data_IF_654278063032
#
_entry.id   IF_654278063032
#
_cell.length_a   1.000
_cell.length_b   1.000
_cell.length_c   1.000
_cell.angle_alpha   90.00
_cell.angle_beta   90.00
_cell.angle_gamma   90.00
#
_symmetry.space_group_name_H-M   'P 1'
#
loop_
_entity.id
_entity.type
_entity.pdbx_description
1 polymer ?
#
# COMPACT_ATOMS: atom_id res chain seq x y z
N UNK A 1 10.28 28.71 0.21
CA UNK A 1 9.92 27.14 -0.96
C UNK A 1 9.04 26.51 -0.02
N UNK A 2 7.61 26.17 -1.15
CA UNK A 2 5.88 25.94 -0.18
C UNK A 2 6.39 24.39 -0.18
N UNK A 3 6.33 23.79 1.03
CA UNK A 3 6.86 22.17 1.12
C UNK A 3 6.09 21.86 0.70
N UNK A 4 6.86 20.77 0.22
CA UNK A 4 6.45 19.68 -0.89
C UNK A 4 5.15 18.90 0.17
N UNK A 5 3.69 19.25 -0.78
CA UNK A 5 2.98 18.16 -0.08
C UNK A 5 2.81 16.98 -0.37
N UNK A 6 3.15 15.91 0.46
CA UNK A 6 2.74 14.25 1.22
C UNK A 6 1.81 13.47 0.88
N UNK A 7 2.47 12.40 -0.10
CA UNK A 7 0.78 11.63 -0.52
C UNK A 7 1.08 10.66 0.11
N UNK A 8 -0.45 10.04 0.50
CA UNK A 8 -0.14 8.65 1.30
C UNK A 8 -1.70 8.20 -0.21
N UNK A 9 -1.19 6.55 -0.27
CA UNK A 9 -2.20 5.94 -1.53
C UNK A 9 -1.99 4.89 -1.08
N UNK A 10 -3.94 4.01 -0.64
CA UNK A 10 -4.35 3.38 -0.11
C UNK A 10 -4.48 2.54 -1.61
N UNK A 11 -3.75 1.24 -2.18
CA UNK A 11 -3.66 0.54 -3.32
C UNK A 11 -4.60 -0.75 -2.60
N UNK A 12 -5.31 -0.29 -3.25
CA UNK A 12 -6.75 -1.71 -3.11
C UNK A 12 -7.77 -1.86 -4.58
N UNK A 13 -8.13 -3.52 -4.47
CA UNK A 13 -9.01 -3.51 -5.18
C UNK A 13 -10.74 -3.37 -4.77
N UNK A 14 -11.47 -2.56 -5.67
CA UNK A 14 -12.35 -2.52 -5.04
C UNK A 14 -13.54 -3.71 -4.72
N UNK A 15 -13.81 -3.64 -3.66
CA UNK A 15 -14.96 -5.04 -2.74
C UNK A 15 -15.62 -5.44 -3.77
N UNK A 16 -15.51 -6.19 -4.16
CA UNK A 16 -16.32 -7.01 -4.84
C UNK A 16 -16.79 -8.62 -4.75
N UNK A 17 -18.24 -9.19 -4.66
CA UNK A 17 -18.45 -10.77 -3.99
C UNK A 17 -17.40 -12.08 -5.41
N UNK A 18 -16.87 -13.17 -4.32
CA UNK A 18 -16.03 -13.56 -5.41
C UNK A 18 -15.03 -13.07 -6.15
N UNK A 19 -14.39 -11.86 -5.93
CA UNK A 19 -13.15 -11.39 -6.53
C UNK A 19 -12.41 -10.28 -5.34
N UNK A 20 -10.66 -11.50 -5.65
CA UNK A 20 -9.91 -11.22 -4.33
C UNK A 20 -9.42 -12.07 -3.79
N UNK A 21 -8.58 -11.91 -2.54
CA UNK A 21 -8.33 -12.69 -1.42
C UNK A 21 -9.35 -14.14 -1.26
N UNK A 22 -9.01 -15.09 -2.61
CA UNK A 22 -9.09 -15.91 -3.17
C UNK A 22 -8.88 -17.22 -1.84
N UNK A 23 -7.45 -16.99 -1.27
CA UNK A 23 -7.23 -18.04 -0.07
C UNK A 23 -8.26 -17.84 1.46
N UNK A 24 -8.32 -16.36 1.27
CA UNK A 24 -9.06 -15.94 2.24
C UNK A 24 -10.40 -16.78 2.33
N UNK A 25 -10.86 -16.57 0.86
CA UNK A 25 -12.18 -16.59 0.84
C UNK A 25 -12.88 -18.51 0.55
N UNK A 26 -11.88 -19.15 0.27
CA UNK A 26 -11.99 -20.48 0.61
C UNK A 26 -11.81 -21.22 1.82
N UNK A 27 -10.85 -19.89 2.74
CA UNK A 27 -10.93 -20.38 4.41
C UNK A 27 -12.63 -19.95 4.92
N UNK A 28 -12.99 -18.71 4.58
CA UNK A 28 -13.74 -18.55 5.26
C UNK A 28 -14.87 -18.09 4.77
N UNK A 29 -15.00 -18.26 3.50
CA UNK A 29 -16.39 -18.04 2.53
C UNK A 29 -16.30 -16.61 2.14
N UNK A 30 -16.54 -16.56 0.78
CA UNK A 30 -16.51 -15.38 -0.30
C UNK A 30 -17.70 -14.05 0.66
N UNK A 31 -18.77 -14.64 1.55
CA UNK A 31 -19.65 -13.48 2.10
C UNK A 31 -18.64 -12.46 3.16
N UNK A 32 -17.91 -13.68 3.66
CA UNK A 32 -16.73 -13.18 4.85
C UNK A 32 -15.76 -12.23 4.74
N UNK A 33 -15.36 -12.86 3.32
CA UNK A 33 -14.00 -12.29 2.74
C UNK A 33 -14.59 -11.06 1.76
N UNK A 34 -15.32 -10.85 1.72
CA UNK A 34 -16.06 -9.40 1.12
C UNK A 34 -16.50 -8.54 2.14
N UNK A 35 -16.90 -8.83 3.34
CA UNK A 35 -16.82 -7.86 4.24
C UNK A 35 -15.60 -7.60 5.01
N UNK A 36 -14.49 -8.51 4.96
CA UNK A 36 -13.54 -8.28 5.23
C UNK A 36 -12.97 -7.11 4.51
N UNK A 37 -12.65 -7.22 3.26
CA UNK A 37 -12.33 -6.02 2.21
C UNK A 37 -13.05 -5.06 1.93
N UNK A 38 -13.96 -4.82 2.48
CA UNK A 38 -15.20 -3.62 2.80
C UNK A 38 -14.66 -3.14 3.84
N UNK A 39 -15.19 -4.01 4.94
CA UNK A 39 -14.15 -3.08 6.14
C UNK A 39 -13.02 -2.10 6.22
N UNK A 40 -12.23 -3.26 6.05
CA UNK A 40 -10.73 -2.59 5.99
C UNK A 40 -10.42 -1.42 4.86
N UNK A 41 -11.08 -1.39 3.31
CA UNK A 41 -10.76 -0.13 2.69
C UNK A 41 -11.83 1.27 3.26
N UNK A 42 -13.05 0.54 4.34
CA UNK A 42 -13.65 2.10 4.85
C UNK A 42 -13.04 2.16 6.23
N UNK A 43 -12.28 1.42 6.86
CA UNK A 43 -11.55 1.94 8.33
C UNK A 43 -10.36 2.75 7.56
N UNK A 44 -9.60 1.84 6.73
CA UNK A 44 -8.32 2.98 6.31
C UNK A 44 -8.85 4.47 6.03
N UNK A 45 -9.59 4.49 4.79
CA UNK A 45 -9.88 5.74 4.81
C UNK A 45 -10.70 6.62 5.18
N UNK A 46 -11.37 6.06 6.40
CA UNK A 46 -11.59 6.81 7.67
C UNK A 46 -10.73 7.85 8.93
N UNK A 47 -9.75 6.50 8.84
CA UNK A 47 -8.75 7.04 9.76
C UNK A 47 -7.83 7.87 9.16
N UNK A 48 -7.41 7.24 8.00
CA UNK A 48 -6.10 8.31 7.34
C UNK A 48 -6.32 9.26 6.27
N UNK A 49 -7.63 8.72 5.84
CA UNK A 49 -8.23 10.29 5.20
C UNK A 49 -7.86 11.37 5.79
N UNK A 50 -9.12 11.58 6.66
CA UNK A 50 -9.07 12.73 7.87
C UNK A 50 -7.43 13.36 8.48
N UNK A 51 -6.59 13.08 7.82
CA UNK A 51 -5.38 13.68 8.31
C UNK A 51 -4.71 14.42 7.73
N UNK A 52 -4.46 15.82 8.21
CA UNK A 52 -4.25 17.17 7.39
C UNK A 52 -2.40 16.91 7.05
N UNK A 53 -2.06 16.43 7.69
CA UNK A 53 -0.31 16.26 7.04
C UNK A 53 -0.43 15.75 5.93
N UNK A 54 -0.60 14.86 5.45
CA UNK A 54 -1.16 14.53 4.12
C UNK A 54 -2.18 14.44 2.86
N UNK A 55 -2.04 14.47 1.55
CA UNK A 55 -3.08 14.38 1.17
C UNK A 55 -3.33 12.66 0.84
N UNK A 56 -4.68 12.01 0.82
CA UNK A 56 -5.17 10.96 0.46
C UNK A 56 -5.28 10.26 -0.57
N UNK A 57 -4.78 9.58 -1.30
CA UNK A 57 -5.68 8.92 -2.57
C UNK A 57 -5.98 7.43 -2.40
N UNK A 58 -6.53 7.28 -3.16
CA UNK A 58 -7.05 5.69 -3.27
C UNK A 58 -6.60 5.16 -4.88
N UNK A 59 -5.92 4.42 -4.80
CA UNK A 59 -5.58 3.55 -5.79
C UNK A 59 -6.19 2.47 -6.29
N UNK A 60 -7.55 2.28 -7.32
CA UNK A 60 -8.39 1.43 -7.49
C UNK A 60 -8.25 0.63 -8.95
N UNK A 61 -8.87 -0.64 -8.59
CA UNK A 61 -8.46 -1.30 -9.52
C UNK A 61 -9.88 -2.45 -9.27
N UNK A 62 -10.59 -2.27 -10.64
CA UNK A 62 -10.70 -2.42 -11.95
C UNK A 62 -10.99 -0.39 -11.94
N UNK A 63 -9.81 0.18 -13.21
CA UNK A 63 -9.63 1.16 -13.25
C UNK A 63 -11.10 2.47 -13.52
N UNK A 64 -11.84 1.68 -13.94
CA UNK A 64 -13.18 2.15 -13.90
C UNK A 64 -14.09 2.98 -12.32
N UNK A 65 -13.81 2.33 -11.89
CA UNK A 65 -13.94 2.81 -10.42
C UNK A 65 -13.14 3.76 -9.68
N UNK A 66 -12.18 4.51 -10.16
CA UNK A 66 -11.67 5.35 -9.82
C UNK A 66 -12.27 6.61 -10.80
N UNK A 67 -13.15 6.51 -11.69
CA UNK A 67 -13.63 7.61 -12.39
C UNK A 67 -14.37 8.26 -11.94
N UNK A 68 -14.47 9.90 -11.92
CA UNK A 68 -15.14 10.80 -11.26
C UNK A 68 -14.70 11.23 -9.98
N UNK A 69 -14.33 10.77 -9.42
CA UNK A 69 -13.74 10.75 -8.38
C UNK A 69 -12.26 11.56 -8.07
N UNK A 70 -12.13 12.62 -7.42
CA UNK A 70 -11.56 13.51 -6.99
C UNK A 70 -10.33 13.04 -6.25
N UNK A 71 -10.27 11.93 -5.27
CA UNK A 71 -9.65 11.68 -4.28
C UNK A 71 -9.03 9.85 -5.20
N UNK A 72 -9.11 9.34 -6.53
CA UNK A 72 -9.05 8.13 -6.74
C UNK A 72 -7.96 8.15 -8.15
N UNK A 73 -7.41 6.97 -8.35
CA UNK A 73 -6.52 6.87 -9.45
C UNK A 73 -6.90 5.59 -9.82
N UNK A 74 -6.59 5.12 -11.14
CA UNK A 74 -6.28 4.31 -11.73
C UNK A 74 -5.12 3.41 -11.13
N UNK A 75 -5.18 2.11 -11.10
CA UNK A 75 -3.77 1.54 -10.48
C UNK A 75 -3.19 1.05 -12.51
N UNK A 76 -4.46 1.18 -13.19
CA UNK A 76 -3.56 0.86 -14.73
C UNK A 76 -2.97 -0.74 -14.97
N UNK A 77 -2.88 -0.97 -15.80
CA UNK A 77 -2.58 -2.80 -15.85
C UNK A 77 -1.04 -2.99 -15.93
N UNK A 78 -0.89 -4.52 -16.60
CA UNK A 78 0.35 -5.10 -16.07
C UNK A 78 0.36 -5.55 -14.84
N UNK A 79 1.91 -6.17 -14.17
CA UNK A 79 1.73 -6.63 -13.02
C UNK A 79 2.03 -5.02 -11.95
N UNK A 80 2.26 -5.88 -10.35
CA UNK A 80 2.06 -4.80 -9.32
C UNK A 80 3.73 -4.08 -9.72
N UNK A 81 4.75 -3.67 -10.01
CA UNK A 81 5.72 -3.24 -10.88
C UNK A 81 5.42 -2.12 -11.31
N UNK A 82 4.77 -2.65 -12.68
CA UNK A 82 4.71 -1.62 -13.36
C UNK A 82 3.33 -0.70 -13.30
N UNK A 83 2.33 -1.22 -12.31
CA UNK A 83 1.09 -0.42 -11.81
C UNK A 83 1.70 0.69 -10.57
N UNK A 84 2.80 0.46 -9.75
CA UNK A 84 3.25 1.34 -8.88
C UNK A 84 3.96 2.42 -9.55
N UNK A 85 4.45 1.61 -11.03
CA UNK A 85 5.21 3.05 -11.43
C UNK A 85 4.04 4.12 -12.42
N UNK A 86 3.12 3.69 -12.80
CA UNK A 86 2.07 4.18 -13.42
C UNK A 86 1.48 5.16 -12.26
N UNK A 87 1.04 4.94 -11.27
CA UNK A 87 0.58 5.33 -10.33
C UNK A 87 1.53 6.67 -9.68
N UNK A 88 3.14 6.29 -9.84
CA UNK A 88 4.38 7.32 -9.32
C UNK A 88 4.24 8.30 -9.95
N UNK A 89 3.77 8.52 -11.53
CA UNK A 89 3.76 9.01 -13.06
C UNK A 89 2.96 9.93 -12.66
N UNK A 90 1.47 9.59 -12.07
CA UNK A 90 0.05 10.07 -12.03
C UNK A 90 -0.05 11.39 -11.44
N UNK A 91 0.58 10.71 -9.88
CA UNK A 91 0.37 11.61 -8.58
C UNK A 91 1.06 13.17 -8.48
N UNK A 92 1.12 14.27 -7.83
CA UNK A 92 2.11 15.67 -7.76
C UNK A 92 3.43 15.24 -7.82
N UNK A 93 4.21 16.47 -7.57
CA UNK A 93 5.19 16.41 -6.93
C UNK A 93 5.37 15.90 -4.94
N UNK A 94 6.13 15.07 -4.69
CA UNK A 94 6.39 15.21 -3.33
C UNK A 94 6.34 13.78 -2.85
N UNK A 95 6.87 13.58 -1.57
CA UNK A 95 7.14 12.46 -1.06
C UNK A 95 5.80 11.59 -0.82
N UNK A 96 5.79 10.46 -1.48
CA UNK A 96 5.02 8.99 -1.36
C UNK A 96 5.04 8.21 -0.80
N UNK A 97 3.77 7.74 0.35
CA UNK A 97 3.36 6.49 0.95
C UNK A 97 2.57 5.73 0.38
N UNK A 98 2.70 4.60 0.22
CA UNK A 98 1.53 3.76 -0.53
C UNK A 98 2.06 2.61 0.41
N UNK A 99 0.40 2.03 0.39
CA UNK A 99 -0.21 0.81 1.59
C UNK A 99 -0.86 -0.31 0.72
N UNK A 100 -0.95 -1.36 1.30
CA UNK A 100 -1.65 -2.33 1.01
C UNK A 100 -3.20 -1.81 2.09
N UNK A 101 -4.41 -2.62 1.92
CA UNK A 101 -5.26 -2.81 1.97
C UNK A 101 -5.99 -3.78 2.44
N UNK A 102 -5.01 -4.73 3.17
CA UNK A 102 -5.35 -5.48 4.03
C UNK A 102 -4.32 -5.89 4.75
N UNK A 103 -4.12 -5.00 5.83
CA UNK A 103 -3.07 -5.05 7.12
C UNK A 103 -3.58 -3.99 7.88
N UNK A 104 -4.47 -5.50 8.96
CA UNK A 104 -4.97 -4.93 10.22
C UNK A 104 -4.14 -3.90 11.38
N UNK A 105 -4.27 -2.86 11.36
CA UNK A 105 -3.71 -2.22 12.48
C UNK A 105 -2.64 -1.14 11.98
N UNK A 106 -2.74 -0.83 10.96
CA UNK A 106 -2.07 0.40 10.16
C UNK A 106 -2.77 1.54 11.36
N UNK A 107 -1.55 2.49 12.14
CA UNK A 107 -1.94 3.55 12.61
C UNK A 107 -1.46 5.12 11.98
N UNK A 108 -1.65 6.19 11.99
CA UNK A 108 -1.83 7.26 11.79
C UNK A 108 -0.51 7.65 11.98
N UNK A 109 -0.03 7.23 12.85
CA UNK A 109 1.50 7.32 13.59
C UNK A 109 2.11 6.49 12.55
N UNK A 110 2.30 5.16 12.34
CA UNK A 110 3.23 4.60 11.29
C UNK A 110 3.08 5.29 9.37
N UNK A 111 1.87 6.06 9.23
CA UNK A 111 2.10 7.25 7.92
C UNK A 111 3.22 7.87 8.42
N UNK A 112 2.44 8.40 9.93
CA UNK A 112 3.45 10.17 10.15
C UNK A 112 5.17 9.35 10.14
N UNK A 113 5.56 8.12 10.94
CA UNK A 113 6.68 8.01 11.56
C UNK A 113 7.43 7.88 9.51
N UNK A 114 6.75 7.28 8.75
CA UNK A 114 7.20 6.73 7.62
C UNK A 114 7.79 7.79 6.74
N UNK A 115 6.68 9.25 7.24
CA UNK A 115 6.90 10.46 6.23
C UNK A 115 8.21 11.30 6.68
N UNK A 116 8.09 11.63 8.07
CA UNK A 116 9.75 11.75 8.93
C UNK A 116 10.63 11.30 8.57
N UNK A 117 10.83 9.68 8.26
CA UNK A 117 11.93 8.83 7.72
C UNK A 117 12.65 9.36 6.12
N UNK A 118 11.52 9.65 5.74
CA UNK A 118 11.86 10.32 4.35
C UNK A 118 12.09 11.41 4.20
N UNK A 119 12.12 12.47 5.48
CA UNK A 119 13.00 13.33 5.23
C UNK A 119 14.23 13.55 5.42
N UNK A 120 15.30 12.24 5.99
CA UNK A 120 16.49 12.59 5.91
C UNK A 120 16.80 10.16 5.05
N UNK A 121 15.49 10.20 4.54
CA UNK A 121 15.90 8.62 3.67
C UNK A 121 15.16 8.63 2.11
N UNK A 122 16.21 7.83 1.15
CA UNK A 122 15.30 7.95 0.24
C UNK A 122 13.80 6.86 -0.39
N UNK A 123 14.51 5.79 0.44
CA UNK A 123 12.81 5.00 0.90
C UNK A 123 12.47 4.40 2.18
N UNK A 124 11.46 4.46 2.35
CA UNK A 124 11.36 3.55 3.90
C UNK A 124 10.35 2.32 3.58
N UNK A 125 10.33 1.13 3.98
CA UNK A 125 9.38 0.34 4.19
C UNK A 125 8.77 -0.12 5.39
N UNK A 126 7.70 -0.68 5.66
CA UNK A 126 7.22 -1.21 6.52
C UNK A 126 7.25 -2.68 5.60
N UNK A 127 7.47 -3.56 6.50
CA UNK A 127 8.33 -5.00 6.25
C UNK A 127 6.75 -6.10 6.05
N UNK A 128 6.26 -6.88 5.48
CA UNK A 128 5.68 -7.90 5.88
C UNK A 128 5.81 -9.32 6.23
N UNK A 129 5.17 -10.42 6.88
CA UNK A 129 5.77 -11.82 7.67
C UNK A 129 5.88 -12.49 6.49
N UNK A 130 5.32 -12.11 5.22
CA UNK A 130 5.42 -13.00 3.76
C UNK A 130 6.58 -12.95 3.00
N UNK A 131 7.44 -11.84 3.66
CA UNK A 131 8.38 -11.71 3.04
C UNK A 131 8.06 -10.68 1.94
N UNK A 132 7.02 -9.82 1.98
CA UNK A 132 6.61 -8.59 0.97
C UNK A 132 6.88 -7.50 1.90
N UNK A 133 5.79 -6.30 1.38
CA UNK A 133 5.52 -5.16 2.18
C UNK A 133 4.31 -4.59 2.33
N UNK A 134 4.03 -4.19 3.20
CA UNK A 134 2.63 -3.71 3.62
C UNK A 134 2.36 -2.02 3.16
N UNK A 135 4.02 -1.56 3.33
CA UNK A 135 4.10 -0.12 2.94
C UNK A 135 5.77 0.14 2.46
N UNK A 136 5.63 1.13 1.62
CA UNK A 136 6.94 1.59 0.51
C UNK A 136 6.45 3.20 0.24
N UNK A 137 7.64 3.54 0.75
CA UNK A 137 7.53 4.86 1.44
C UNK A 137 8.61 5.27 -0.60
N UNK A 138 8.69 6.59 -0.77
CA UNK A 138 9.59 6.91 -1.44
C UNK A 138 9.40 8.61 -1.72
N UNK A 139 11.14 9.12 -1.73
CA UNK A 139 11.07 10.74 -1.23
C UNK A 139 10.99 11.24 -2.69
N UNK A 140 10.89 10.69 -4.01
CA UNK A 140 11.19 11.27 -5.21
C UNK A 140 11.80 12.23 -6.03
N UNK A 141 12.00 13.43 -4.60
CA UNK A 141 12.85 14.51 -5.20
C UNK A 141 14.06 14.23 -4.77
N UNK A 142 15.17 14.97 -5.35
CA UNK A 142 15.06 15.58 -6.76
C UNK A 142 15.40 14.08 -7.58
N UNK A 143 15.44 13.63 -7.14
CA UNK A 143 15.53 12.06 -8.30
C UNK A 143 14.49 11.11 -8.25
N UNK A 144 13.49 10.23 -9.35
CA UNK A 144 12.70 9.53 -8.99
C UNK A 144 13.29 8.10 -9.21
N UNK A 145 13.42 7.50 -7.52
CA UNK A 145 13.81 6.03 -8.18
C UNK A 145 12.72 5.28 -8.44
N UNK A 146 13.39 4.29 -9.39
CA UNK A 146 11.99 3.51 -9.25
C UNK A 146 12.84 1.54 -9.04
N UNK A 147 12.38 1.55 -7.77
CA UNK A 147 12.86 0.31 -7.51
C UNK A 147 12.12 -1.36 -7.73
N UNK A 148 11.07 -0.99 -8.77
CA UNK A 148 10.45 -2.11 -8.91
C UNK A 148 10.57 -2.40 -10.21
N UNK A 149 11.78 -3.06 -10.89
CA UNK A 149 12.64 -3.69 -11.98
C UNK A 149 12.96 -5.32 -11.28
N UNK A 150 12.34 -6.19 -12.10
CA UNK A 150 12.44 -7.43 -11.88
C UNK A 150 12.56 -8.14 -10.55
N UNK A 151 11.42 -7.59 -10.40
CA UNK A 151 10.65 -8.14 -8.39
C UNK A 151 9.71 -9.55 -8.75
N UNK A 152 10.30 -10.35 -8.30
CA UNK A 152 9.45 -11.81 -7.67
C UNK A 152 8.19 -11.38 -7.17
N UNK A 153 7.60 -10.39 -7.49
CA UNK A 153 5.75 -10.52 -6.92
C UNK A 153 5.35 -11.54 -6.26
N UNK A 154 4.56 -11.76 -4.87
CA UNK A 154 3.64 -12.44 -4.58
C UNK A 154 4.72 -13.99 -4.09
N UNK A 155 5.54 -13.61 -3.77
CA UNK A 155 6.63 -14.72 -3.24
C UNK A 155 7.61 -14.10 -2.10
N UNK A 156 8.03 -14.56 -1.12
CA UNK A 156 9.04 -14.18 -0.24
C UNK A 156 10.15 -13.38 -0.40
N UNK A 157 10.08 -13.28 -1.70
CA UNK A 157 11.45 -12.44 -2.29
C UNK A 157 11.28 -11.03 -2.48
N UNK A 158 10.22 -10.61 -2.54
CA UNK A 158 9.35 -9.26 -2.80
C UNK A 158 10.57 -7.73 -1.96
N UNK A 159 10.19 -7.67 -0.81
CA UNK A 159 11.13 -6.92 -0.11
C UNK A 159 12.63 -6.99 -0.82
N UNK A 160 13.28 -8.78 -0.81
CA UNK A 160 14.64 -8.74 -0.82
C UNK A 160 15.20 -7.85 -2.24
N UNK A 161 14.33 -8.40 -3.69
CA UNK A 161 14.76 -7.67 -4.58
C UNK A 161 14.51 -6.32 -4.46
N UNK A 162 13.41 -5.97 -4.14
CA UNK A 162 13.21 -4.13 -3.77
C UNK A 162 14.17 -3.38 -2.59
N UNK A 163 14.73 -4.14 -2.13
CA UNK A 163 15.90 -3.56 -1.72
C UNK A 163 17.58 -3.42 -2.20
N UNK A 164 17.45 -4.94 -3.18
CA UNK A 164 18.29 -4.81 -3.85
C UNK A 164 18.60 -3.53 -5.00
N UNK A 165 17.60 -3.59 -5.66
CA UNK A 165 17.07 -1.96 -6.79
C UNK A 165 17.62 -1.05 -5.91
N UNK A 166 17.62 -0.53 -4.88
CA UNK A 166 17.53 0.06 -4.02
C UNK A 166 19.34 0.61 -3.16
N UNK A 167 20.41 -0.40 -3.69
CA UNK A 167 21.56 -0.88 -3.37
C UNK A 167 22.44 0.92 -3.50
N UNK A 168 23.15 1.02 -2.28
CA UNK A 168 23.12 2.75 -2.38
C UNK A 168 22.93 3.68 -1.70
N UNK A 169 21.48 3.45 -1.76
CA UNK A 169 20.17 4.35 -0.98
C UNK A 169 20.22 4.30 0.03
N UNK A 170 20.12 5.49 1.02
CA UNK A 170 19.36 5.45 2.29
C UNK A 170 17.98 5.18 2.62
N UNK A 171 17.96 3.80 2.73
CA UNK A 171 16.71 2.96 3.50
C UNK A 171 16.22 2.65 4.61
N UNK A 172 14.90 3.06 5.40
CA UNK A 172 14.58 3.23 6.63
C UNK A 172 13.45 1.68 6.72
N UNK A 173 13.42 1.28 7.35
CA UNK A 173 12.52 0.35 7.87
C UNK A 173 11.83 0.65 9.20
N UNK A 174 10.45 0.08 9.22
CA UNK A 174 9.47 0.62 9.96
C UNK A 174 9.50 -0.99 10.55
N UNK A 175 8.04 -0.95 11.58
CA UNK A 175 7.57 -2.11 12.18
C UNK A 175 7.01 -3.20 11.03
N UNK A 176 7.51 -4.35 11.20
CA UNK A 176 6.62 -5.78 10.79
C UNK A 176 5.49 -6.14 11.09
N UNK A 177 4.46 -6.01 9.91
CA UNK A 177 3.02 -6.38 10.54
C UNK A 177 2.59 -7.17 9.57
N UNK A 178 1.79 -8.13 9.88
CA UNK A 178 1.30 -9.39 8.99
C UNK A 178 -0.41 -8.54 8.50
N UNK A 179 -0.32 -9.43 7.02
CA UNK A 179 -1.60 -9.14 6.37
C UNK A 179 -2.54 -10.15 6.04
N UNK A 180 -4.02 -10.23 5.73
CA UNK A 180 -4.74 -11.37 6.12
C UNK A 180 -4.42 -11.95 4.45
N UNK A 181 -4.17 -12.84 4.53
CA UNK A 181 -4.80 -13.50 3.50
C UNK A 181 -5.49 -14.79 3.09
N UNK A 182 -5.26 -15.85 4.87
CA UNK A 182 -6.06 -16.97 4.33
C UNK A 182 -6.75 -16.73 5.76
N UNK A 183 -7.36 -17.85 6.30
CA UNK A 183 -8.34 -17.90 7.48
C UNK A 183 -7.26 -18.26 8.79
N UNK A 184 -6.27 -18.36 8.75
CA UNK A 184 -5.00 -18.25 10.26
C UNK A 184 -4.70 -17.28 10.56
N UNK A 185 -4.38 -16.51 8.89
CA UNK A 185 -3.86 -14.95 9.52
C UNK A 185 -5.33 -14.17 10.01
N UNK A 186 -6.32 -14.65 9.27
CA UNK A 186 -7.83 -13.61 9.63
C UNK A 186 -8.35 -14.14 11.36
N UNK A 187 -7.81 -15.73 11.46
CA UNK A 187 -8.12 -15.54 13.01
C UNK A 187 -7.43 -15.18 14.32
N UNK A 188 -5.98 -15.53 13.41
CA UNK A 188 -5.27 -14.25 14.17
C UNK A 188 -5.19 -13.06 14.74
N UNK A 189 -5.67 -11.91 13.53
CA UNK A 189 -6.29 -10.56 13.82
C UNK A 189 -7.31 -10.41 14.72
N UNK A 190 -8.17 -11.47 14.94
CA UNK A 190 -9.13 -11.06 16.19
C UNK A 190 -9.94 -10.33 15.79
N UNK A 191 -10.50 -10.02 13.98
CA UNK A 191 -11.41 -9.10 13.72
C UNK A 191 -12.34 -10.01 13.79
N UNK A 192 -13.58 -9.33 13.88
CA UNK A 192 -15.27 -9.92 14.19
C UNK A 192 -15.95 -9.07 12.98
N UNK A 193 -16.34 -9.28 11.82
CA UNK A 193 -17.43 -8.60 11.11
C UNK A 193 -18.55 -9.09 10.82
#
# INVERSE_FOLDING_TARGET
MAAERRHLVIFARTPAFGVGKRRLAAGVGDLTALRFQRFMLADLQRRLGRDRRWRTWLALTPDRDSRGRADALPQGGGDLGQRLRALLRTLPPGPVVIIGSDTPGIRTTDIADAFQALGGADAVFGPAMDGGYWLIGLKRTPRRLDPFEGIRWSTPHALADTLANLAGRRVVRIRTMEDIDDRQSFERSGLRL
#
